data_IF_803374644190
#
_entry.id   IF_803374644190
#
_cell.length_a   1.000
_cell.length_b   1.000
_cell.length_c   1.000
_cell.angle_alpha   90.00
_cell.angle_beta   90.00
_cell.angle_gamma   90.00
#
_symmetry.space_group_name_H-M   'P 1'
#
loop_
_entity.id
_entity.type
_entity.pdbx_description
1 polymer ?
#
# COMPACT_ATOMS: atom_id res chain seq x y z
N UNK A 1 -47.79 30.37 8.45
CA UNK A 1 -47.33 31.56 8.66
C UNK A 1 -45.74 31.70 8.42
N UNK A 2 -45.07 32.25 7.36
CA UNK A 2 -44.82 33.36 6.98
C UNK A 2 -43.51 33.96 7.41
N UNK A 3 -42.81 34.56 6.29
CA UNK A 3 -42.24 34.91 5.26
C UNK A 3 -40.97 34.55 4.45
N UNK A 4 -41.21 34.27 3.39
CA UNK A 4 -40.95 35.20 1.95
C UNK A 4 -40.02 35.70 1.85
N UNK A 5 -38.97 35.88 1.03
CA UNK A 5 -38.34 36.05 -0.28
C UNK A 5 -37.60 36.88 -1.16
N UNK A 6 -36.91 37.07 -1.69
CA UNK A 6 -36.66 37.54 -2.83
C UNK A 6 -34.43 38.05 -3.42
N UNK A 7 -34.35 37.53 -4.11
CA UNK A 7 -34.64 38.13 -5.52
C UNK A 7 -33.48 38.98 -5.94
N UNK A 8 -32.63 39.06 -7.27
CA UNK A 8 -33.23 38.87 -8.76
C UNK A 8 -31.49 39.07 -9.63
N UNK A 9 -31.48 38.74 -10.75
CA UNK A 9 -31.07 38.88 -11.84
C UNK A 9 -30.49 39.77 -12.11
N UNK A 10 -29.65 40.61 -13.34
CA UNK A 10 -28.88 40.05 -14.60
C UNK A 10 -28.23 40.75 -15.56
N UNK A 11 -28.13 40.73 -16.66
CA UNK A 11 -27.09 41.26 -17.31
C UNK A 11 -25.70 40.54 -18.17
N UNK A 12 -25.29 40.41 -19.25
CA UNK A 12 -24.71 40.17 -20.46
C UNK A 12 -24.53 41.37 -20.85
N UNK A 13 -23.63 40.78 -22.35
CA UNK A 13 -23.32 41.56 -23.61
C UNK A 13 -22.00 42.33 -23.49
N UNK A 14 -20.78 42.17 -24.17
CA UNK A 14 -20.74 41.80 -25.76
C UNK A 14 -19.37 41.85 -26.29
N UNK A 15 -19.30 41.36 -27.34
CA UNK A 15 -18.28 41.52 -28.83
C UNK A 15 -16.70 41.53 -28.37
N UNK A 16 -16.39 40.78 -29.20
CA UNK A 16 -15.82 40.54 -30.85
C UNK A 16 -14.82 41.13 -31.67
N UNK A 17 -14.68 40.29 -32.18
CA UNK A 17 -13.98 39.83 -33.47
C UNK A 17 -12.28 40.12 -33.65
N UNK A 18 -11.08 39.59 -33.58
CA UNK A 18 -10.83 39.63 -35.57
C UNK A 18 -9.79 38.92 -35.59
N UNK A 19 -10.24 38.58 -37.01
CA UNK A 19 -9.23 37.89 -37.93
C UNK A 19 -7.98 38.43 -38.55
N UNK A 20 -7.16 37.81 -39.36
CA UNK A 20 -6.19 37.87 -40.09
C UNK A 20 -4.55 37.55 -39.56
N UNK A 21 -3.90 36.57 -40.29
CA UNK A 21 -3.56 36.70 -41.70
C UNK A 21 -2.17 35.72 -41.93
N UNK A 22 -2.54 35.19 -43.08
CA UNK A 22 -0.97 34.04 -43.45
C UNK A 22 0.49 34.35 -43.71
N UNK A 23 1.35 34.06 -43.69
CA UNK A 23 2.93 33.78 -44.65
C UNK A 23 3.80 32.75 -43.84
N UNK A 24 3.99 31.74 -44.68
CA UNK A 24 4.93 31.37 -45.94
C UNK A 24 6.20 31.67 -45.91
N UNK A 25 7.00 30.41 -45.52
CA UNK A 25 8.69 30.09 -46.31
C UNK A 25 9.88 30.97 -45.45
N UNK A 26 10.63 30.21 -45.89
CA UNK A 26 11.38 29.01 -46.31
C UNK A 26 13.08 28.76 -45.98
N UNK A 27 13.00 27.21 -46.30
CA UNK A 27 14.24 26.72 -46.58
C UNK A 27 14.97 26.37 -45.74
N UNK A 28 16.21 25.23 -45.77
CA UNK A 28 17.18 25.34 -46.03
C UNK A 28 18.31 24.43 -44.51
N UNK A 29 18.83 23.10 -45.68
CA UNK A 29 19.85 22.64 -44.54
C UNK A 29 20.23 21.49 -44.94
N UNK A 30 20.70 20.95 -45.46
CA UNK A 30 21.37 19.74 -45.90
C UNK A 30 22.42 19.17 -44.61
N UNK A 31 23.20 18.07 -43.96
CA UNK A 31 24.08 17.92 -43.03
C UNK A 31 24.25 16.70 -43.12
N UNK A 32 25.71 16.65 -43.00
CA UNK A 32 26.53 14.84 -43.44
C UNK A 32 26.50 14.74 -42.04
N UNK A 33 27.18 13.47 -42.13
CA UNK A 33 27.31 12.83 -40.85
C UNK A 33 27.65 11.51 -40.36
N UNK A 34 27.32 10.55 -40.88
CA UNK A 34 27.34 8.78 -40.23
C UNK A 34 28.43 8.63 -39.24
N UNK A 35 27.80 8.89 -38.16
CA UNK A 35 28.50 8.29 -36.73
C UNK A 35 27.87 6.97 -36.08
N UNK A 36 28.61 5.37 -36.72
CA UNK A 36 28.67 4.70 -35.97
C UNK A 36 27.71 4.30 -34.58
N UNK A 37 26.84 2.73 -34.93
CA UNK A 37 26.16 2.32 -34.24
C UNK A 37 26.88 1.68 -33.18
N UNK A 38 26.51 2.11 -32.05
CA UNK A 38 26.64 1.57 -31.14
C UNK A 38 25.43 1.46 -30.20
N UNK A 39 24.84 -0.02 -30.54
CA UNK A 39 23.86 0.06 -29.67
C UNK A 39 24.49 -0.70 -28.18
N UNK A 40 23.72 0.43 -27.78
CA UNK A 40 23.54 0.13 -26.46
C UNK A 40 22.22 -0.87 -26.02
N UNK A 41 22.81 -1.81 -24.99
CA UNK A 41 21.98 -2.60 -24.55
C UNK A 41 21.25 -1.93 -23.74
N UNK A 42 19.84 -1.31 -24.08
CA UNK A 42 18.41 -1.07 -23.43
C UNK A 42 18.21 -2.13 -22.55
N UNK A 43 18.49 -2.24 -21.38
CA UNK A 43 18.15 -3.37 -20.68
C UNK A 43 16.46 -3.36 -21.16
N UNK A 44 15.70 -4.62 -21.31
CA UNK A 44 14.48 -4.25 -21.84
C UNK A 44 13.72 -4.58 -20.29
N UNK A 45 13.31 -3.39 -20.10
CA UNK A 45 12.33 -2.87 -19.10
C UNK A 45 10.99 -3.47 -20.20
N UNK A 46 10.64 -4.39 -19.92
CA UNK A 46 9.22 -5.12 -20.42
C UNK A 46 8.10 -4.04 -20.38
N UNK A 47 7.36 -3.60 -21.60
CA UNK A 47 6.44 -2.55 -21.57
C UNK A 47 4.85 -3.11 -21.23
N UNK A 48 4.39 -3.07 -20.17
CA UNK A 48 3.31 -2.68 -19.75
C UNK A 48 2.95 -4.14 -18.60
N UNK A 49 3.20 -4.43 -17.84
CA UNK A 49 2.71 -4.72 -16.20
C UNK A 49 2.90 -3.51 -14.82
N UNK A 50 2.24 -2.89 -14.80
CA UNK A 50 2.90 -1.59 -13.62
C UNK A 50 2.58 -2.57 -12.66
N UNK A 51 3.61 -2.27 -11.61
CA UNK A 51 3.32 -3.05 -10.58
C UNK A 51 2.75 -2.71 -9.47
N UNK A 52 1.89 -4.24 -8.68
CA UNK A 52 1.04 -3.70 -7.94
C UNK A 52 1.51 -3.02 -6.63
N UNK A 53 1.00 -1.52 -5.95
CA UNK A 53 0.91 -0.86 -5.26
C UNK A 53 0.75 -1.21 -3.89
N UNK A 54 1.24 -1.76 -2.84
CA UNK A 54 1.56 -2.39 -1.58
C UNK A 54 1.09 -1.48 -0.61
N UNK A 55 0.60 -1.12 0.43
CA UNK A 55 1.02 -0.34 2.12
C UNK A 55 0.93 -1.73 2.82
N UNK A 56 1.79 -1.65 3.32
CA UNK A 56 2.53 -2.39 4.85
C UNK A 56 2.15 -1.92 5.89
N UNK A 57 0.89 -2.43 6.75
CA UNK A 57 1.34 -1.86 8.15
C UNK A 57 1.69 -2.83 8.99
N UNK A 58 2.44 -1.37 10.08
CA UNK A 58 3.69 -2.73 11.61
C UNK A 58 3.20 -1.97 12.71
N UNK A 59 4.35 -2.92 13.63
CA UNK A 59 4.24 -2.18 15.32
C UNK A 59 5.40 -2.09 15.15
N UNK A 60 6.75 -3.04 15.02
CA UNK A 60 7.24 -3.74 15.66
C UNK A 60 8.91 -4.01 14.43
N UNK A 61 9.63 -5.15 14.65
CA UNK A 61 11.20 -5.53 14.21
C UNK A 61 10.66 -5.31 12.53
N UNK A 62 9.69 -5.59 12.42
CA UNK A 62 9.53 -5.54 10.65
C UNK A 62 10.32 -6.98 9.71
N UNK A 63 10.59 -7.87 10.44
CA UNK A 63 10.57 -9.03 9.52
C UNK A 63 10.56 -9.30 8.03
N UNK A 64 9.11 -9.25 8.59
CA UNK A 64 8.21 -9.30 7.23
C UNK A 64 8.21 -8.34 6.16
N UNK A 65 8.78 -7.15 6.49
CA UNK A 65 8.87 -5.60 5.93
C UNK A 65 9.93 -6.06 5.18
N UNK A 66 11.21 -6.71 5.77
CA UNK A 66 12.22 -6.95 5.53
C UNK A 66 12.03 -8.17 4.26
N UNK A 67 11.80 -8.94 4.61
CA UNK A 67 11.15 -9.82 3.44
C UNK A 67 10.53 -9.11 2.47
N UNK A 68 9.15 -8.50 2.29
CA UNK A 68 9.43 -7.45 1.31
C UNK A 68 10.05 -6.84 0.27
N UNK A 69 10.95 -6.13 1.19
CA UNK A 69 12.28 -4.84 0.42
C UNK A 69 12.85 -6.03 -0.20
N UNK A 70 12.94 -7.43 0.34
CA UNK A 70 13.92 -8.35 -0.78
C UNK A 70 13.53 -8.65 -1.71
N UNK A 71 12.04 -8.92 -1.65
CA UNK A 71 11.47 -10.21 -2.69
C UNK A 71 11.34 -8.52 -4.24
N UNK A 72 10.90 -7.26 -3.28
CA UNK A 72 10.97 -6.26 -5.09
C UNK A 72 12.11 -5.92 -5.47
N UNK A 73 13.05 -6.44 -4.77
CA UNK A 73 14.52 -6.40 -5.57
C UNK A 73 14.69 -7.21 -7.29
N UNK A 74 14.06 -8.26 -7.23
CA UNK A 74 13.45 -9.18 -8.27
C UNK A 74 12.65 -7.99 -9.52
N UNK A 75 13.40 -7.81 -10.47
CA UNK A 75 12.16 -7.34 -11.46
C UNK A 75 11.08 -7.94 -12.31
N UNK A 76 11.30 -9.02 -11.64
CA UNK A 76 9.81 -9.93 -12.09
C UNK A 76 9.18 -9.98 -10.72
N UNK A 77 9.26 -9.52 -9.80
CA UNK A 77 8.57 -9.45 -8.93
C UNK A 77 7.21 -8.86 -8.83
N UNK A 78 6.05 -8.95 -9.15
CA UNK A 78 5.15 -8.18 -9.36
C UNK A 78 4.11 -7.07 -8.46
N UNK A 79 5.19 -6.81 -7.48
CA UNK A 79 4.46 -5.97 -6.16
C UNK A 79 5.48 -4.75 -6.58
N UNK A 80 5.17 -3.61 -5.60
CA UNK A 80 5.96 -2.58 -4.82
C UNK A 80 5.75 -2.32 -3.47
N UNK A 81 6.52 -2.36 -2.35
CA UNK A 81 6.24 -1.11 -0.92
C UNK A 81 6.24 -0.12 -1.78
N UNK A 82 5.13 0.89 -1.21
CA UNK A 82 4.84 2.42 -1.82
C UNK A 82 4.77 3.33 -0.69
N UNK A 83 4.15 2.40 0.67
CA UNK A 83 3.75 3.24 1.64
C UNK A 83 4.03 1.95 2.96
N UNK A 84 4.91 2.51 3.98
CA UNK A 84 4.73 1.91 5.22
C UNK A 84 4.28 2.47 6.55
N UNK A 85 3.12 2.07 7.01
CA UNK A 85 2.24 3.06 7.90
C UNK A 85 2.17 2.01 9.40
N UNK A 86 3.04 2.74 10.26
CA UNK A 86 2.86 2.58 11.96
C UNK A 86 2.11 2.78 12.70
N UNK A 87 1.82 2.13 13.67
CA UNK A 87 0.79 2.87 14.75
C UNK A 87 1.77 3.18 16.15
N UNK A 88 3.10 3.39 15.91
CA UNK A 88 4.25 3.50 16.92
C UNK A 88 5.20 3.91 16.03
N UNK A 89 6.43 4.36 16.77
CA UNK A 89 7.75 4.51 16.39
C UNK A 89 8.61 2.90 16.91
N UNK A 90 8.82 2.25 15.31
CA UNK A 90 9.54 0.75 15.44
C UNK A 90 10.53 0.38 14.62
N UNK A 91 11.31 -0.10 14.95
CA UNK A 91 12.43 -0.33 13.82
C UNK A 91 12.43 -0.05 12.29
N UNK A 92 10.93 -0.88 12.42
CA UNK A 92 10.39 -1.23 10.88
C UNK A 92 10.59 0.20 10.30
N UNK A 93 10.23 1.18 10.51
CA UNK A 93 10.19 2.89 10.10
C UNK A 93 11.52 2.91 9.41
N UNK A 94 12.86 2.40 10.49
CA UNK A 94 13.78 2.95 9.74
C UNK A 94 14.72 1.57 8.29
N UNK A 95 13.86 0.55 8.67
CA UNK A 95 14.07 -0.30 7.43
C UNK A 95 13.53 0.19 6.20
N UNK A 96 12.21 0.49 6.17
CA UNK A 96 11.01 1.24 5.20
C UNK A 96 12.24 2.78 4.95
N UNK A 97 12.87 3.04 5.58
CA UNK A 97 13.40 4.52 5.38
C UNK A 97 14.62 4.38 4.50
N UNK A 98 15.69 3.43 4.70
CA UNK A 98 16.73 2.73 4.51
C UNK A 98 16.62 2.16 2.99
N UNK A 99 15.02 1.78 2.93
CA UNK A 99 14.66 1.46 1.18
C UNK A 99 14.15 2.19 0.50
N UNK A 100 14.20 3.63 1.06
CA UNK A 100 13.77 4.26 0.07
C UNK A 100 11.83 4.71 -0.02
N UNK A 101 11.52 4.01 1.06
CA UNK A 101 10.13 3.88 1.18
C UNK A 101 9.35 4.86 1.42
N UNK A 102 8.99 5.65 1.53
CA UNK A 102 7.75 6.71 2.15
C UNK A 102 7.31 5.90 3.08
N UNK A 103 7.07 6.44 4.65
CA UNK A 103 6.79 5.78 5.85
C UNK A 103 5.81 7.08 6.63
N UNK A 104 5.17 6.61 7.56
CA UNK A 104 4.06 7.27 8.27
C UNK A 104 3.73 6.92 9.74
N UNK A 105 3.95 7.57 10.36
CA UNK A 105 3.22 6.97 11.86
C UNK A 105 1.86 7.83 12.16
N UNK A 106 1.32 6.85 12.92
CA UNK A 106 -0.27 6.74 12.84
C UNK A 106 -0.42 6.28 14.94
N UNK A 107 0.16 7.26 15.36
CA UNK A 107 -0.29 7.11 16.83
C UNK A 107 -1.15 7.19 17.41
N UNK A 108 -1.96 6.17 18.30
CA UNK A 108 -3.46 6.78 18.53
C UNK A 108 -3.65 8.30 19.27
N UNK A 109 -2.72 8.24 20.30
CA UNK A 109 -2.79 9.27 20.62
C UNK A 109 -2.64 10.87 19.94
N UNK A 110 -2.41 10.44 18.54
CA UNK A 110 -2.72 11.69 17.69
C UNK A 110 -4.26 11.76 17.34
N UNK A 111 -4.85 11.32 17.43
CA UNK A 111 -6.62 11.48 17.21
C UNK A 111 -7.31 10.99 18.09
N UNK A 112 -7.83 11.66 17.60
CA UNK A 112 -9.37 11.63 19.10
C UNK A 112 -9.91 10.07 19.03
N UNK A 113 -9.34 9.44 18.50
CA UNK A 113 -10.27 8.10 18.82
C UNK A 113 -9.76 6.88 17.49
N UNK A 114 -9.93 5.54 17.39
CA UNK A 114 -9.03 4.54 16.39
C UNK A 114 -9.90 4.95 15.46
N UNK A 115 -11.03 5.42 15.09
CA UNK A 115 -11.93 5.71 13.78
C UNK A 115 -10.85 6.72 13.22
N UNK A 116 -10.71 8.00 13.91
CA UNK A 116 -9.92 8.98 13.32
C UNK A 116 -8.54 8.42 12.91
N UNK A 117 -8.14 7.97 13.64
CA UNK A 117 -6.48 7.42 13.23
C UNK A 117 -6.83 6.52 11.83
N UNK A 118 -7.32 5.75 11.49
CA UNK A 118 -7.54 4.83 10.65
C UNK A 118 -8.00 5.69 9.36
N UNK A 119 -9.10 6.73 9.82
CA UNK A 119 -9.18 7.31 8.87
C UNK A 119 -8.21 8.20 7.58
N UNK A 120 -6.97 8.59 8.65
CA UNK A 120 -5.84 9.04 8.47
C UNK A 120 -5.07 8.76 7.58
N UNK A 121 -5.64 6.78 8.24
CA UNK A 121 -4.16 5.83 7.34
C UNK A 121 -4.61 5.53 6.16
N UNK A 122 -6.39 5.55 5.94
CA UNK A 122 -6.61 5.52 4.58
C UNK A 122 -6.78 6.69 3.92
N UNK A 123 -6.53 7.78 4.11
CA UNK A 123 -6.60 9.24 3.38
C UNK A 123 -4.85 9.10 2.77
N UNK A 124 -3.82 8.78 3.54
CA UNK A 124 -2.81 8.28 3.25
C UNK A 124 -2.28 6.98 2.61
N UNK A 125 -3.21 6.52 2.26
CA UNK A 125 -2.63 5.10 1.82
C UNK A 125 -3.78 5.28 0.07
N UNK A 126 -4.53 6.27 -0.18
CA UNK A 126 -5.09 6.57 -0.89
C UNK A 126 -4.05 7.40 -1.99
N UNK A 127 -3.62 8.23 -1.11
CA UNK A 127 -2.45 9.54 -1.63
C UNK A 127 -1.38 8.68 -2.37
N UNK A 128 -0.57 7.85 -1.49
CA UNK A 128 -0.23 6.79 -2.19
C UNK A 128 -0.55 6.04 -3.54
N UNK A 129 -1.69 5.91 -3.83
CA UNK A 129 -2.34 4.93 -4.49
C UNK A 129 -1.97 3.24 -4.37
N UNK A 130 -2.58 2.70 -2.77
CA UNK A 130 -2.18 1.72 -2.27
C UNK A 130 -3.38 0.93 -3.13
N UNK A 131 -2.85 -0.16 -3.27
CA UNK A 131 -4.27 -1.30 -4.09
C UNK A 131 -4.16 -2.55 -3.33
N UNK A 132 -3.36 -2.88 -2.35
CA UNK A 132 -3.30 -4.38 -1.68
C UNK A 132 -2.70 -3.56 0.02
N UNK A 133 -3.21 -3.91 0.89
CA UNK A 133 -2.90 -3.71 2.41
C UNK A 133 -2.50 -4.89 3.08
N UNK A 134 -1.19 -4.97 3.11
CA UNK A 134 -0.80 -5.97 4.10
C UNK A 134 -0.18 -5.73 5.98
N UNK A 135 -0.92 -6.27 6.47
CA UNK A 135 -0.72 -6.05 7.78
C UNK A 135 0.72 -7.08 7.96
N UNK A 136 1.30 -6.64 8.50
CA UNK A 136 2.92 -7.56 8.76
C UNK A 136 3.37 -7.11 10.06
N UNK A 137 2.88 -7.56 11.04
CA UNK A 137 2.83 -7.78 12.62
C UNK A 137 2.52 -6.29 13.26
N UNK A 138 1.43 -6.20 12.55
CA UNK A 138 0.81 -5.14 12.95
C UNK A 138 -0.36 -5.31 14.07
N UNK A 139 -0.55 -4.45 15.50
CA UNK A 139 -0.96 -5.57 16.66
C UNK A 139 -2.61 -4.49 17.30
N UNK A 140 -2.63 -3.56 15.99
CA UNK A 140 -4.21 -3.04 16.28
C UNK A 140 -5.20 -3.56 15.36
N UNK A 141 -6.58 -3.87 15.92
CA UNK A 141 -7.33 -4.39 15.14
C UNK A 141 -7.88 -2.64 14.57
N UNK A 142 -8.11 -2.80 12.84
CA UNK A 142 -8.56 -2.04 11.89
C UNK A 142 -10.26 -1.87 11.84
N UNK A 143 -10.58 -0.70 11.84
CA UNK A 143 -11.91 -0.20 12.30
C UNK A 143 -12.63 -0.35 10.66
N UNK A 144 -13.72 -0.42 11.54
CA UNK A 144 -14.85 -0.76 9.83
C UNK A 144 -14.82 0.35 8.63
N UNK A 145 -14.21 1.57 8.55
CA UNK A 145 -14.24 2.97 7.89
C UNK A 145 -12.15 2.02 6.93
N UNK A 146 -12.12 1.36 7.19
CA UNK A 146 -10.63 1.16 6.68
C UNK A 146 -10.78 -0.34 6.35
N UNK A 147 -11.07 -1.07 6.90
CA UNK A 147 -11.67 -2.46 6.13
C UNK A 147 -12.80 -2.27 4.80
N UNK A 148 -13.61 -1.43 5.15
CA UNK A 148 -14.20 -1.05 4.00
C UNK A 148 -13.67 -0.50 2.99
N UNK A 149 -13.13 0.35 3.07
CA UNK A 149 -12.42 0.80 1.98
C UNK A 149 -11.16 -0.02 1.02
N UNK A 150 -10.76 -1.10 1.83
CA UNK A 150 -10.09 -1.99 1.21
C UNK A 150 -10.60 -3.40 1.37
N UNK A 151 -11.87 -3.37 1.21
CA UNK A 151 -12.06 -4.74 1.42
C UNK A 151 -11.96 -5.65 0.21
N UNK A 152 -12.07 -7.14 0.24
CA UNK A 152 -10.77 -7.86 -0.27
C UNK A 152 -9.60 -7.57 -0.59
N UNK A 153 -9.15 -6.55 0.00
CA UNK A 153 -7.49 -6.27 -0.46
C UNK A 153 -6.72 -5.96 0.88
N UNK A 154 -7.10 -6.45 1.97
CA UNK A 154 -6.43 -6.37 2.80
C UNK A 154 -5.53 -8.02 3.43
N UNK A 155 -4.49 -8.52 3.52
CA UNK A 155 -4.40 -9.30 3.74
C UNK A 155 -3.28 -9.02 5.10
N UNK A 156 -3.31 -9.89 6.24
CA UNK A 156 -3.08 -10.50 7.27
C UNK A 156 -1.72 -11.98 7.55
N UNK A 157 -0.71 -11.82 7.74
CA UNK A 157 0.38 -12.86 8.19
C UNK A 157 0.22 -13.26 9.48
N UNK A 158 -0.29 -14.73 10.17
CA UNK A 158 -0.36 -14.51 11.41
C UNK A 158 0.28 -16.15 11.74
N UNK A 159 1.36 -15.79 13.28
CA UNK A 159 2.14 -16.83 13.28
C UNK A 159 1.69 -18.68 13.59
N UNK A 160 0.51 -18.38 12.94
CA UNK A 160 0.22 -20.25 13.35
C UNK A 160 -0.47 -20.69 12.20
N UNK A 161 -1.29 -22.05 12.31
CA UNK A 161 -1.98 -22.99 11.10
C UNK A 161 -3.11 -22.71 11.75
N UNK A 162 -3.92 -21.69 11.13
CA UNK A 162 -5.22 -21.23 11.42
C UNK A 162 -6.19 -22.47 11.05
N UNK A 163 -7.32 -22.33 11.76
CA UNK A 163 -7.91 -21.84 12.98
C UNK A 163 -6.90 -22.21 14.04
N UNK A 164 -6.01 -22.82 14.83
CA UNK A 164 -5.12 -22.59 15.58
C UNK A 164 -4.90 -21.61 15.93
N UNK A 165 -4.52 -21.42 17.67
CA UNK A 165 -4.27 -20.13 17.83
C UNK A 165 -4.79 -18.93 17.63
N UNK A 166 -5.79 -18.77 16.68
CA UNK A 166 -6.76 -17.32 15.99
C UNK A 166 -6.49 -16.23 17.06
N UNK A 167 -6.55 -15.15 16.89
CA UNK A 167 -7.15 -13.78 18.07
C UNK A 167 -5.57 -13.41 18.35
N UNK A 168 -4.55 -13.80 18.46
CA UNK A 168 -3.71 -13.72 19.65
C UNK A 168 -2.29 -13.14 18.69
N UNK A 169 -1.24 -12.45 19.29
CA UNK A 169 -0.05 -11.68 18.76
C UNK A 169 0.71 -12.92 19.82
N UNK A 170 0.73 -13.44 20.63
CA UNK A 170 1.62 -14.77 21.21
C UNK A 170 1.17 -16.65 20.98
N UNK A 171 0.40 -16.09 19.70
CA UNK A 171 0.36 -17.48 18.87
C UNK A 171 1.44 -18.90 19.02
N UNK A 172 2.48 -17.94 19.07
CA UNK A 172 3.76 -18.99 18.86
C UNK A 172 4.20 -19.09 20.17
N UNK A 173 4.15 -18.59 21.59
CA UNK A 173 4.82 -18.88 22.44
C UNK A 173 3.33 -19.83 23.31
N UNK A 174 2.06 -20.26 22.67
CA UNK A 174 0.62 -20.67 22.63
C UNK A 174 1.30 -21.99 22.23
N UNK A 175 1.64 -22.01 20.89
CA UNK A 175 2.01 -23.33 20.17
C UNK A 175 3.12 -24.17 21.23
N UNK A 176 4.32 -23.51 22.06
CA UNK A 176 5.34 -24.13 22.88
C UNK A 176 4.54 -24.78 24.22
N UNK A 177 3.53 -23.61 24.90
CA UNK A 177 2.64 -24.34 25.78
C UNK A 177 2.00 -25.60 25.61
N UNK A 178 1.20 -25.26 24.38
CA UNK A 178 0.67 -26.46 24.03
C UNK A 178 1.33 -27.85 23.82
N UNK A 179 2.72 -27.83 23.69
CA UNK A 179 3.74 -29.07 23.26
C UNK A 179 3.09 -29.69 22.14
N UNK A 180 2.88 -28.73 21.06
CA UNK A 180 2.18 -29.23 19.72
C UNK A 180 3.27 -29.47 18.70
N UNK A 181 3.78 -30.52 17.93
CA UNK A 181 4.59 -31.35 17.36
C UNK A 181 5.02 -30.81 15.56
N UNK A 182 3.99 -29.78 15.39
CA UNK A 182 3.73 -29.12 14.30
C UNK A 182 3.14 -27.56 14.43
N UNK A 183 3.08 -26.16 13.97
CA UNK A 183 2.91 -25.04 13.88
C UNK A 183 2.89 -24.94 12.64
N UNK A 184 3.21 -23.43 12.28
CA UNK A 184 3.53 -22.38 10.75
C UNK A 184 2.91 -21.05 10.62
N UNK A 185 2.79 -20.63 9.40
CA UNK A 185 2.37 -19.50 9.41
C UNK A 185 1.39 -19.60 8.67
N UNK A 186 0.35 -18.70 8.41
CA UNK A 186 -0.84 -18.24 7.29
C UNK A 186 -0.79 -16.78 7.23
N UNK A 187 -1.16 -16.85 5.89
CA UNK A 187 -1.47 -15.88 4.72
C UNK A 187 -2.94 -16.00 4.60
N UNK A 188 -3.63 -15.09 5.12
CA UNK A 188 -5.16 -14.77 4.76
C UNK A 188 -6.03 -13.45 4.63
N UNK A 189 -7.05 -13.57 3.98
CA UNK A 189 -7.54 -12.07 3.45
C UNK A 189 -8.20 -11.64 5.12
N UNK A 190 -8.20 -10.39 5.60
CA UNK A 190 -8.95 -9.83 6.37
C UNK A 190 -10.20 -9.52 6.57
N UNK A 191 -11.10 -9.50 7.38
CA UNK A 191 -12.45 -10.02 7.42
C UNK A 191 -13.15 -9.12 9.19
N UNK A 192 -14.24 -8.80 8.93
CA UNK A 192 -14.80 -8.63 10.07
C UNK A 192 -14.20 -9.00 11.72
N UNK A 193 -14.11 -10.80 11.13
CA UNK A 193 -13.85 -11.79 12.44
C UNK A 193 -12.21 -12.07 12.55
N UNK A 194 -11.68 -11.68 13.16
CA UNK A 194 -10.41 -11.81 13.70
C UNK A 194 -10.13 -12.91 13.34
N UNK A 195 -8.94 -13.04 12.56
CA UNK A 195 -8.52 -14.48 11.81
C UNK A 195 -9.28 -15.31 11.13
N UNK A 196 -10.02 -15.13 10.41
CA UNK A 196 -10.93 -15.64 10.31
C UNK A 196 -11.76 -15.92 8.97
N UNK A 197 -10.76 -14.93 7.97
CA UNK A 197 -11.05 -14.79 6.65
C UNK A 197 -10.30 -15.90 5.70
N UNK A 198 -10.88 -15.66 4.34
CA UNK A 198 -10.06 -16.57 3.95
C UNK A 198 -8.63 -16.78 3.78
N UNK A 199 -8.08 -18.52 3.67
CA UNK A 199 -7.33 -18.77 3.91
C UNK A 199 -6.14 -18.63 2.19
N UNK A 200 -5.27 -17.80 1.95
CA UNK A 200 -4.78 -17.80 0.41
C UNK A 200 -3.46 -19.06 0.52
N UNK A 201 -2.71 -18.92 1.79
CA UNK A 201 -1.63 -19.96 1.49
C UNK A 201 -1.05 -20.53 3.38
N UNK A 202 -0.51 -21.83 3.60
CA UNK A 202 -0.24 -21.92 4.72
C UNK A 202 1.36 -22.47 4.41
N UNK A 203 1.93 -22.59 5.62
CA UNK A 203 2.93 -22.88 5.65
C UNK A 203 2.87 -23.71 7.07
N UNK A 204 3.27 -25.02 7.10
CA UNK A 204 3.72 -25.91 8.10
C UNK A 204 4.86 -25.78 8.53
N UNK A 205 5.62 -25.91 9.96
CA UNK A 205 7.08 -26.35 10.58
C UNK A 205 6.87 -27.23 11.86
N UNK A 206 8.05 -27.61 12.11
CA UNK A 206 8.17 -28.14 13.12
C UNK A 206 8.12 -28.07 14.30
N UNK A 207 7.56 -28.10 15.55
CA UNK A 207 7.90 -27.75 16.70
C UNK A 207 8.98 -28.77 17.51
N UNK A 208 10.47 -28.63 17.70
CA UNK A 208 11.60 -29.14 17.98
C UNK A 208 11.30 -29.43 19.23
N UNK A 209 11.34 -30.31 20.19
CA UNK A 209 11.87 -30.74 21.39
C UNK A 209 12.58 -29.58 22.10
N UNK A 210 12.62 -29.41 23.37
CA UNK A 210 13.63 -28.70 24.00
C UNK A 210 15.10 -29.09 24.17
#
# INVERSE_FOLDING_TARGET
MAHLQHGNRDDRRRGGVERRDRAAGPGRGDLPGRRHRGIRAAACSDPGVSRLRVGVLVSGRGSNLQALIGAMKDPLYPARVVLVCANRECAALELAKKAGISRATFRLADYPDRKGRDLAMVRSLRLHGVELVVCAGYDAILERVFTREFAGRIINIHPSLLPQFAGTMDAVAMALEARVTETGCTVHVVTKDVDAGPILAQRRDEVRPD
#
